data_IF_580810945280
#
_entry.id   IF_580810945280
#
_cell.length_a   1.000
_cell.length_b   1.000
_cell.length_c   1.000
_cell.angle_alpha   90.00
_cell.angle_beta   90.00
_cell.angle_gamma   90.00
#
_symmetry.space_group_name_H-M   'P 1'
#
loop_
_entity.id
_entity.type
_entity.pdbx_description
1 polymer ?
#
# COMPACT_ATOMS: atom_id res chain seq x y z
N UNK A 1 -34.31 28.74 -3.74
CA UNK A 1 -33.50 30.12 -3.89
C UNK A 1 -32.92 29.56 -5.55
N UNK A 2 -33.74 30.08 -6.04
CA UNK A 2 -32.85 29.58 -7.63
C UNK A 2 -31.99 30.36 -8.08
N UNK A 3 -30.79 29.72 -7.89
CA UNK A 3 -29.48 30.49 -8.29
C UNK A 3 -29.24 30.52 -9.28
N UNK A 4 -29.52 31.56 -10.14
CA UNK A 4 -29.36 32.20 -11.82
C UNK A 4 -28.05 31.62 -12.05
N UNK A 5 -27.66 30.40 -12.72
CA UNK A 5 -26.53 29.91 -13.59
C UNK A 5 -26.20 31.22 -14.52
N UNK A 6 -25.11 31.73 -14.81
CA UNK A 6 -24.85 32.77 -15.60
C UNK A 6 -24.19 31.73 -17.13
N UNK A 7 -24.72 32.02 -17.78
CA UNK A 7 -25.06 31.37 -19.10
C UNK A 7 -24.24 32.52 -20.01
N UNK A 8 -22.40 32.94 -20.27
CA UNK A 8 -22.15 33.78 -20.85
C UNK A 8 -22.61 33.30 -22.22
N UNK A 9 -22.49 32.40 -22.72
CA UNK A 9 -22.59 32.22 -24.44
C UNK A 9 -24.00 31.96 -24.71
N UNK A 10 -24.90 31.76 -23.96
CA UNK A 10 -26.33 31.13 -23.63
C UNK A 10 -26.52 30.18 -24.86
N UNK A 11 -25.55 29.48 -24.43
CA UNK A 11 -25.58 27.88 -25.29
C UNK A 11 -25.47 26.99 -24.74
N UNK A 12 -26.54 26.60 -23.16
CA UNK A 12 -26.76 25.50 -22.34
C UNK A 12 -27.55 24.50 -23.29
N UNK A 13 -28.19 24.79 -24.43
CA UNK A 13 -29.03 23.37 -24.89
C UNK A 13 -27.98 23.20 -26.26
N UNK A 14 -27.24 24.21 -27.02
CA UNK A 14 -26.40 23.02 -27.21
C UNK A 14 -24.98 22.03 -27.15
N UNK A 15 -25.16 22.89 -25.76
CA UNK A 15 -24.04 21.95 -25.05
C UNK A 15 -24.17 20.61 -24.02
N UNK A 16 -26.34 20.71 -23.93
CA UNK A 16 -26.90 19.32 -23.35
C UNK A 16 -26.78 18.36 -24.85
N UNK A 17 -27.46 19.25 -25.79
CA UNK A 17 -27.74 18.18 -26.62
C UNK A 17 -25.86 17.29 -27.30
N UNK A 18 -24.72 17.99 -27.15
CA UNK A 18 -23.85 17.19 -27.58
C UNK A 18 -23.48 15.92 -25.90
N UNK A 19 -23.53 16.59 -25.27
CA UNK A 19 -23.95 15.44 -24.10
C UNK A 19 -24.88 14.44 -24.36
N UNK A 20 -26.08 14.77 -24.50
CA UNK A 20 -26.79 13.53 -24.92
C UNK A 20 -26.58 13.02 -25.77
N UNK A 21 -25.89 13.49 -27.05
CA UNK A 21 -25.02 12.51 -28.15
C UNK A 21 -24.08 11.11 -27.82
N UNK A 22 -23.27 11.55 -26.68
CA UNK A 22 -21.87 11.34 -26.23
C UNK A 22 -22.71 10.06 -25.37
N UNK A 23 -23.52 10.52 -24.19
CA UNK A 23 -24.88 9.15 -23.85
C UNK A 23 -25.44 8.47 -24.25
N UNK A 24 -25.65 8.56 -25.64
CA UNK A 24 -26.65 7.83 -26.36
C UNK A 24 -28.08 8.11 -26.14
N UNK A 25 -28.13 7.76 -24.72
CA UNK A 25 -29.67 8.23 -24.02
C UNK A 25 -29.62 9.75 -23.08
N UNK A 26 -30.91 9.77 -23.50
CA UNK A 26 -31.40 11.51 -23.14
C UNK A 26 -31.59 11.18 -21.54
N UNK A 27 -31.67 10.29 -20.46
CA UNK A 27 -31.72 9.97 -19.45
C UNK A 27 -30.83 10.29 -18.61
N UNK A 28 -29.23 10.47 -19.10
CA UNK A 28 -27.87 9.67 -18.43
C UNK A 28 -27.82 11.51 -18.29
N UNK A 29 -28.15 12.44 -19.09
CA UNK A 29 -27.72 14.03 -18.44
C UNK A 29 -28.98 14.56 -17.94
N UNK A 30 -28.69 14.65 -16.75
CA UNK A 30 -29.49 15.74 -15.66
C UNK A 30 -29.33 16.82 -15.94
N UNK A 31 -29.27 17.58 -14.73
CA UNK A 31 -29.78 19.23 -15.02
C UNK A 31 -28.28 19.91 -14.84
N UNK A 32 -28.21 21.07 -15.45
CA UNK A 32 -27.38 22.35 -15.20
C UNK A 32 -26.87 22.50 -14.28
N UNK A 33 -25.59 22.26 -13.51
CA UNK A 33 -25.08 22.63 -12.20
C UNK A 33 -24.50 23.69 -12.33
N UNK A 34 -23.15 23.82 -13.25
CA UNK A 34 -22.47 25.08 -13.47
C UNK A 34 -21.94 25.89 -14.80
N UNK A 35 -21.60 26.83 -14.77
CA UNK A 35 -21.16 27.17 -16.13
C UNK A 35 -19.88 27.72 -15.52
N UNK A 36 -18.55 27.07 -16.06
CA UNK A 36 -16.91 27.28 -15.57
C UNK A 36 -16.61 28.31 -17.03
N UNK A 37 -16.06 29.49 -16.25
CA UNK A 37 -14.93 30.32 -17.27
C UNK A 37 -13.48 30.40 -17.18
N UNK A 38 -12.51 30.26 -17.91
CA UNK A 38 -11.39 30.37 -17.56
C UNK A 38 -11.11 31.86 -17.05
N UNK A 39 -12.04 32.70 -17.41
CA UNK A 39 -11.39 34.33 -16.73
C UNK A 39 -12.10 34.92 -15.86
N UNK A 40 -11.94 34.89 -14.90
CA UNK A 40 -12.76 36.02 -14.05
C UNK A 40 -12.24 37.25 -14.01
N UNK A 41 -12.91 38.17 -14.77
CA UNK A 41 -12.57 39.56 -15.09
C UNK A 41 -12.85 40.25 -13.43
N UNK A 42 -11.52 40.51 -13.47
CA UNK A 42 -12.16 41.96 -12.16
C UNK A 42 -12.63 42.98 -12.60
N UNK A 43 -13.04 43.21 -14.19
CA UNK A 43 -13.66 44.24 -14.12
C UNK A 43 -15.50 43.75 -14.92
N UNK A 44 -15.67 43.09 -14.58
CA UNK A 44 -16.74 42.50 -15.14
C UNK A 44 -17.46 42.58 -16.28
N UNK A 45 -16.74 42.74 -17.28
CA UNK A 45 -17.05 42.35 -18.62
C UNK A 45 -16.19 40.95 -19.02
N UNK A 46 -16.60 39.95 -19.03
CA UNK A 46 -16.37 39.05 -19.36
C UNK A 46 -16.18 38.97 -20.70
N UNK A 47 -15.10 38.80 -21.56
CA UNK A 47 -14.24 38.33 -22.92
C UNK A 47 -13.91 36.81 -22.82
N UNK A 48 -14.69 36.07 -22.00
CA UNK A 48 -14.69 34.66 -21.77
C UNK A 48 -14.59 33.91 -23.35
N UNK A 49 -13.52 32.83 -24.09
CA UNK A 49 -13.61 32.54 -24.94
C UNK A 49 -14.03 31.26 -24.57
N UNK A 50 -13.43 30.46 -23.95
CA UNK A 50 -13.57 29.49 -23.42
C UNK A 50 -14.94 29.08 -21.96
N UNK A 51 -15.90 28.18 -22.28
CA UNK A 51 -16.56 28.06 -21.18
C UNK A 51 -17.51 26.46 -21.30
N UNK A 52 -16.82 25.98 -19.52
CA UNK A 52 -17.06 24.63 -20.03
C UNK A 52 -18.67 24.55 -19.07
N UNK A 53 -19.66 23.61 -19.38
CA UNK A 53 -20.84 23.37 -19.07
C UNK A 53 -20.70 21.70 -18.20
N UNK A 54 -21.68 22.00 -16.77
CA UNK A 54 -21.70 21.12 -16.38
C UNK A 54 -22.86 20.64 -15.72
N UNK A 55 -22.86 19.49 -16.50
CA UNK A 55 -24.46 18.67 -16.18
C UNK A 55 -24.32 17.30 -15.07
N UNK A 56 -25.01 17.41 -14.37
CA UNK A 56 -25.43 15.82 -13.60
C UNK A 56 -25.24 14.91 -14.79
N UNK A 57 -24.39 13.47 -14.36
CA UNK A 57 -24.45 12.35 -14.89
C UNK A 57 -25.40 11.47 -14.25
N UNK A 58 -26.37 10.75 -14.98
CA UNK A 58 -26.88 9.96 -14.14
C UNK A 58 -26.61 8.27 -15.02
N UNK A 59 -25.52 8.30 -15.27
CA UNK A 59 -24.89 6.96 -15.94
C UNK A 59 -24.53 5.72 -14.97
N UNK A 60 -24.89 4.72 -14.89
CA UNK A 60 -24.73 3.43 -14.17
C UNK A 60 -23.52 3.46 -14.04
N UNK A 61 -22.49 3.02 -12.75
CA UNK A 61 -21.46 3.25 -12.55
C UNK A 61 -19.96 4.66 -12.61
N UNK A 62 -20.86 5.87 -12.64
CA UNK A 62 -20.31 6.88 -12.86
C UNK A 62 -21.12 7.99 -11.47
N UNK A 63 -21.67 7.20 -10.52
CA UNK A 63 -22.01 8.23 -9.59
C UNK A 63 -21.37 9.31 -8.85
N UNK A 64 -22.44 10.57 -9.06
CA UNK A 64 -21.08 11.31 -8.56
C UNK A 64 -20.28 12.22 -9.36
N UNK A 65 -20.32 11.92 -10.62
CA UNK A 65 -19.58 12.33 -11.53
C UNK A 65 -20.74 13.45 -12.59
N UNK A 66 -20.26 14.49 -13.62
CA UNK A 66 -20.73 15.08 -14.21
C UNK A 66 -20.07 15.31 -15.72
N UNK A 67 -20.94 15.44 -16.78
CA UNK A 67 -20.86 15.33 -17.30
C UNK A 67 -20.23 16.91 -17.89
N UNK A 68 -19.13 17.31 -18.38
CA UNK A 68 -18.84 18.76 -19.03
C UNK A 68 -18.23 18.86 -20.25
N UNK A 69 -18.82 19.86 -21.15
CA UNK A 69 -18.72 20.04 -21.90
C UNK A 69 -18.11 21.15 -22.04
N UNK A 70 -17.63 21.72 -22.54
CA UNK A 70 -16.13 22.79 -23.28
C UNK A 70 -16.90 23.00 -24.54
N UNK A 71 -17.35 24.68 -24.58
CA UNK A 71 -17.59 25.12 -25.63
C UNK A 71 -16.32 26.48 -26.09
N UNK A 72 -16.43 27.13 -27.08
CA UNK A 72 -15.22 28.48 -27.85
C UNK A 72 -16.19 29.04 -28.74
N UNK A 73 -16.03 30.35 -28.30
CA UNK A 73 -16.13 31.01 -29.48
C UNK A 73 -14.86 32.28 -29.78
N UNK A 74 -14.95 32.69 -31.14
CA UNK A 74 -13.98 33.19 -31.55
C UNK A 74 -13.98 34.40 -30.77
N UNK A 75 -15.34 35.44 -31.05
CA UNK A 75 -15.44 36.20 -30.46
C UNK A 75 -17.17 36.53 -30.15
N UNK A 76 -17.67 37.90 -29.34
CA UNK A 76 -18.52 37.97 -28.69
C UNK A 76 -20.16 37.63 -30.04
N UNK A 77 -19.69 37.84 -31.13
CA UNK A 77 -20.43 37.82 -32.24
C UNK A 77 -20.86 36.56 -32.90
N UNK A 78 -19.63 35.87 -32.84
CA UNK A 78 -19.05 34.62 -33.06
C UNK A 78 -20.53 33.34 -32.43
N UNK A 79 -20.99 32.37 -33.48
CA UNK A 79 -21.48 31.17 -33.16
C UNK A 79 -21.10 30.41 -31.96
N UNK A 80 -21.47 30.00 -30.52
CA UNK A 80 -20.45 28.61 -29.97
C UNK A 80 -20.04 27.36 -30.63
N UNK A 81 -19.04 26.74 -30.98
CA UNK A 81 -19.07 25.67 -31.25
C UNK A 81 -18.21 24.50 -29.96
N UNK A 82 -18.12 23.19 -29.91
CA UNK A 82 -18.36 22.39 -29.08
C UNK A 82 -17.05 21.86 -29.42
N UNK A 83 -15.93 21.94 -28.29
CA UNK A 83 -14.70 21.51 -28.34
C UNK A 83 -14.47 20.40 -27.79
N UNK A 84 -14.99 19.71 -26.80
CA UNK A 84 -15.03 18.22 -26.18
C UNK A 84 -16.42 18.08 -25.49
N UNK A 85 -16.20 16.72 -24.99
CA UNK A 85 -17.38 16.27 -24.41
C UNK A 85 -17.47 15.43 -23.38
N UNK A 86 -16.65 15.71 -22.00
CA UNK A 86 -16.26 14.14 -21.16
C UNK A 86 -16.79 14.06 -19.87
N UNK A 87 -16.56 12.96 -19.03
CA UNK A 87 -16.95 12.81 -17.79
C UNK A 87 -16.20 13.35 -16.85
N UNK A 88 -16.37 13.87 -15.74
CA UNK A 88 -15.37 14.61 -14.91
C UNK A 88 -15.77 14.36 -13.52
N UNK A 89 -15.21 13.89 -12.56
CA UNK A 89 -15.51 13.52 -10.88
C UNK A 89 -16.13 14.96 -10.06
N UNK A 90 -17.21 14.92 -10.33
CA UNK A 90 -17.55 15.81 -9.04
C UNK A 90 -17.10 15.71 -7.87
N UNK A 91 -17.36 16.37 -6.75
CA UNK A 91 -17.21 16.59 -4.96
C UNK A 91 -17.59 15.26 -4.27
N UNK A 92 -18.92 14.15 -5.49
CA UNK A 92 -19.37 13.38 -4.31
C UNK A 92 -18.97 12.03 -5.68
N UNK A 93 -17.78 11.95 -6.08
CA UNK A 93 -18.16 10.77 -7.51
C UNK A 93 -16.76 10.15 -6.49
N UNK A 94 -17.31 8.67 -6.92
CA UNK A 94 -16.23 7.43 -6.38
C UNK A 94 -15.10 7.27 -7.37
N UNK A 95 -14.36 7.91 -6.84
CA UNK A 95 -12.66 7.91 -7.56
C UNK A 95 -12.17 6.23 -7.10
N UNK A 96 -10.79 6.00 -8.22
CA UNK A 96 -9.95 5.26 -8.24
C UNK A 96 -8.94 5.94 -6.89
N UNK A 97 -8.49 4.59 -5.99
CA UNK A 97 -7.08 4.98 -5.12
C UNK A 97 -6.35 5.35 -5.87
N UNK A 98 -5.16 5.99 -4.82
CA UNK A 98 -3.94 6.27 -5.90
C UNK A 98 -3.39 5.20 -6.34
N UNK A 99 -2.78 5.09 -7.76
CA UNK A 99 -1.62 4.58 -7.88
C UNK A 99 -0.69 4.34 -7.08
N UNK A 100 -0.38 3.29 -6.75
CA UNK A 100 0.78 2.79 -6.23
C UNK A 100 2.08 1.90 -7.53
N UNK A 101 2.88 2.23 -7.18
CA UNK A 101 3.99 1.30 -8.09
C UNK A 101 4.33 -0.40 -7.56
N UNK A 102 4.35 -1.42 -8.64
CA UNK A 102 4.04 -2.92 -8.71
C UNK A 102 5.43 -2.78 -7.68
N UNK A 103 6.53 -2.12 -7.26
CA UNK A 103 7.60 -2.75 -6.45
C UNK A 103 7.06 -2.21 -5.21
N UNK A 104 5.95 -1.48 -4.67
CA UNK A 104 5.63 -1.07 -3.40
C UNK A 104 4.11 -2.01 -3.04
N UNK A 105 3.47 -2.94 -3.92
CA UNK A 105 2.50 -3.28 -4.08
C UNK A 105 2.74 -4.89 -3.19
N UNK A 106 4.28 -5.39 -3.36
CA UNK A 106 4.50 -7.07 -3.14
C UNK A 106 4.62 -6.97 -1.45
N UNK A 107 3.86 -7.63 -1.11
CA UNK A 107 3.40 -8.14 -0.14
C UNK A 107 4.18 -8.93 1.17
N UNK A 108 4.07 -9.49 2.01
CA UNK A 108 5.08 -10.81 2.62
C UNK A 108 3.63 -12.38 1.75
N UNK A 109 4.29 -13.02 1.39
CA UNK A 109 3.77 -13.97 0.91
C UNK A 109 3.64 -13.92 -0.79
N UNK A 110 3.60 -12.88 -1.22
CA UNK A 110 3.40 -13.00 -2.17
C UNK A 110 4.29 -13.69 -3.64
N UNK A 111 5.52 -14.14 -2.92
CA UNK A 111 6.66 -14.50 -3.55
C UNK A 111 6.52 -16.18 -3.84
N UNK A 112 7.02 -16.39 -4.86
CA UNK A 112 6.37 -17.74 -4.98
C UNK A 112 7.78 -18.67 -6.01
N UNK A 113 7.41 -19.70 -6.39
CA UNK A 113 8.68 -20.62 -7.00
C UNK A 113 9.33 -20.07 -8.19
N UNK A 114 10.31 -19.68 -8.34
CA UNK A 114 10.75 -19.16 -9.58
C UNK A 114 10.47 -17.43 -9.38
N UNK A 115 9.95 -16.69 -8.83
CA UNK A 115 10.41 -15.18 -8.42
C UNK A 115 11.39 -14.89 -8.11
N UNK A 116 12.01 -13.83 -8.82
CA UNK A 116 13.28 -12.96 -7.99
C UNK A 116 12.98 -11.51 -7.65
N UNK A 117 12.88 -11.36 -6.26
CA UNK A 117 12.85 -10.10 -5.94
C UNK A 117 14.19 -9.20 -5.58
N UNK A 118 14.48 -8.47 -6.72
CA UNK A 118 15.86 -7.59 -6.65
C UNK A 118 15.76 -7.06 -5.53
N UNK A 119 16.60 -7.09 -4.54
CA UNK A 119 17.09 -6.39 -3.30
C UNK A 119 17.68 -4.57 -3.66
N UNK A 120 17.45 -3.89 -3.43
CA UNK A 120 17.92 -2.36 -3.31
C UNK A 120 19.18 -2.33 -2.95
N UNK A 121 20.11 -1.37 -3.69
CA UNK A 121 21.55 -1.54 -3.22
C UNK A 121 21.90 -0.57 -1.80
N UNK A 122 20.23 0.55 -2.16
CA UNK A 122 20.28 1.59 -0.56
C UNK A 122 19.26 0.57 0.39
N UNK A 123 19.58 -0.53 0.50
CA UNK A 123 18.59 -1.28 1.22
C UNK A 123 18.64 -1.40 2.80
N UNK A 124 18.73 -0.19 3.81
CA UNK A 124 19.31 -0.22 5.10
C UNK A 124 19.01 -1.35 5.90
N UNK A 125 18.27 -2.45 5.33
CA UNK A 125 18.45 -3.97 6.34
C UNK A 125 19.47 -4.42 5.79
N UNK A 126 21.01 -4.05 4.98
CA UNK A 126 22.16 -4.96 4.67
C UNK A 126 22.79 -3.73 4.64
N UNK A 127 23.85 -4.34 5.24
CA UNK A 127 24.73 -3.70 5.12
C UNK A 127 26.43 -5.11 4.48
N UNK A 128 27.49 -4.74 4.50
CA UNK A 128 28.63 -5.06 3.38
C UNK A 128 28.84 -6.59 4.42
N UNK A 129 29.17 -7.40 3.80
CA UNK A 129 29.82 -8.69 4.75
C UNK A 129 30.66 -8.21 5.53
N UNK A 130 31.80 -7.85 5.47
CA UNK A 130 32.98 -7.35 6.12
C UNK A 130 32.47 -5.97 7.28
N UNK A 131 31.55 -5.51 7.11
CA UNK A 131 30.71 -4.34 7.99
C UNK A 131 30.08 -5.13 8.89
N UNK A 132 30.06 -6.70 8.97
CA UNK A 132 29.15 -7.29 10.58
C UNK A 132 30.68 -7.70 11.38
N UNK A 133 31.92 -7.52 10.99
CA UNK A 133 32.47 -8.18 12.19
C UNK A 133 32.99 -7.38 13.46
N UNK A 134 33.11 -7.32 14.74
CA UNK A 134 33.27 -7.24 15.86
C UNK A 134 34.31 -6.27 15.99
N UNK A 135 34.83 -4.81 16.73
CA UNK A 135 35.44 -3.75 16.91
C UNK A 135 36.84 -5.37 17.26
N UNK A 136 36.59 -6.42 17.59
CA UNK A 136 37.02 -7.49 18.72
C UNK A 136 38.73 -8.32 17.70
N UNK A 137 39.48 -7.40 18.17
CA UNK A 137 40.95 -7.99 17.62
C UNK A 137 41.44 -9.31 17.86
N UNK A 138 41.30 -10.42 18.80
CA UNK A 138 40.88 -11.39 19.26
C UNK A 138 40.43 -12.63 18.66
N UNK A 139 39.06 -12.38 17.55
CA UNK A 139 38.50 -13.39 16.86
C UNK A 139 39.51 -14.66 15.82
N UNK A 140 38.90 -15.51 16.28
CA UNK A 140 38.73 -16.57 15.76
C UNK A 140 38.48 -16.48 14.23
N UNK A 141 40.00 -16.91 13.28
CA UNK A 141 39.43 -17.37 11.66
C UNK A 141 38.15 -18.61 11.32
N UNK A 142 38.04 -19.50 12.09
CA UNK A 142 36.89 -20.46 12.20
C UNK A 142 35.21 -19.85 12.13
N UNK A 143 35.17 -18.13 13.09
CA UNK A 143 33.76 -17.82 13.27
C UNK A 143 34.17 -16.73 12.42
N UNK A 144 34.76 -16.26 11.28
CA UNK A 144 34.69 -15.45 10.07
C UNK A 144 33.58 -15.86 9.61
N UNK A 145 33.08 -17.54 9.14
CA UNK A 145 32.20 -17.70 8.61
C UNK A 145 30.61 -17.35 9.00
N UNK A 146 30.59 -17.62 10.31
CA UNK A 146 29.59 -17.24 11.21
C UNK A 146 28.91 -15.43 11.05
N UNK A 147 30.36 -14.36 10.91
CA UNK A 147 30.28 -13.17 10.75
C UNK A 147 30.36 -12.94 9.08
N UNK A 148 29.79 -13.56 8.58
CA UNK A 148 29.14 -13.51 7.02
C UNK A 148 30.64 -13.59 6.16
N UNK A 149 31.50 -13.43 6.56
CA UNK A 149 32.57 -13.40 5.57
C UNK A 149 32.68 -14.65 4.90
N UNK A 150 32.08 -14.24 3.48
CA UNK A 150 31.35 -15.39 2.53
C UNK A 150 29.89 -14.56 2.04
N UNK A 151 29.42 -13.95 2.91
CA UNK A 151 28.28 -13.33 1.95
C UNK A 151 28.47 -11.86 1.63
N UNK A 152 27.96 -11.54 0.20
CA UNK A 152 28.15 -10.27 -0.49
C UNK A 152 27.25 -8.90 0.61
N UNK A 153 26.47 -9.40 1.26
CA UNK A 153 25.42 -8.79 2.28
C UNK A 153 25.18 -9.53 3.40
N UNK A 154 24.94 -8.72 4.53
CA UNK A 154 24.33 -9.50 5.56
C UNK A 154 23.40 -8.25 6.25
N UNK A 155 22.56 -8.81 7.38
CA UNK A 155 21.66 -7.92 8.55
C UNK A 155 22.50 -6.85 8.73
N UNK A 156 22.09 -6.05 8.74
CA UNK A 156 22.58 -4.35 9.40
C UNK A 156 21.81 -4.86 10.82
N UNK A 157 22.23 -3.51 11.38
CA UNK A 157 21.27 -2.95 13.03
C UNK A 157 20.23 -3.33 12.83
N UNK A 158 19.68 -2.22 11.74
CA UNK A 158 18.24 -2.05 11.30
C UNK A 158 17.52 -3.40 11.12
N UNK A 159 18.11 -4.21 10.06
CA UNK A 159 17.41 -5.34 9.66
C UNK A 159 17.12 -6.05 11.05
N UNK A 160 18.25 -6.79 12.08
CA UNK A 160 17.83 -7.39 13.07
C UNK A 160 17.04 -6.87 13.25
N UNK A 161 16.67 -5.78 14.19
CA UNK A 161 15.24 -4.70 15.20
C UNK A 161 14.36 -5.02 14.20
N UNK A 162 14.36 -5.03 12.92
CA UNK A 162 13.17 -4.84 12.28
C UNK A 162 12.28 -6.19 12.61
N UNK A 163 13.42 -7.29 12.30
CA UNK A 163 13.39 -8.65 11.93
C UNK A 163 12.49 -9.38 13.81
N UNK A 164 13.43 -8.62 14.46
CA UNK A 164 13.47 -9.26 15.78
C UNK A 164 11.95 -8.78 16.45
N UNK A 165 11.58 -7.42 16.00
CA UNK A 165 10.07 -7.12 16.53
C UNK A 165 8.90 -7.59 15.98
N UNK A 166 8.85 -7.84 14.57
CA UNK A 166 7.94 -8.91 13.77
C UNK A 166 7.98 -10.17 14.48
N UNK A 167 8.91 -10.97 14.72
CA UNK A 167 9.09 -12.04 15.06
C UNK A 167 8.44 -12.35 16.93
N UNK A 168 8.83 -11.48 17.59
CA UNK A 168 8.92 -11.23 18.88
C UNK A 168 7.09 -10.52 19.33
N UNK A 169 6.47 -9.90 18.21
CA UNK A 169 5.24 -9.40 18.08
C UNK A 169 4.24 -10.40 17.22
N UNK A 170 4.65 -11.49 16.83
CA UNK A 170 4.08 -12.45 15.34
C UNK A 170 3.90 -13.33 16.40
N UNK A 171 2.95 -14.12 15.59
CA UNK A 171 2.17 -14.92 16.23
C UNK A 171 3.35 -16.39 17.06
N UNK A 172 4.52 -16.15 17.04
CA UNK A 172 5.69 -17.02 17.25
C UNK A 172 6.51 -16.09 18.67
N UNK A 173 5.32 -15.21 19.25
CA UNK A 173 6.17 -14.36 20.16
C UNK A 173 5.28 -15.01 21.21
N UNK A 174 5.53 -14.23 22.77
CA UNK A 174 4.89 -14.88 23.71
C UNK A 174 3.60 -14.53 24.50
N UNK A 175 3.13 -13.31 23.48
CA UNK A 175 2.01 -12.70 23.31
C UNK A 175 0.65 -13.82 22.89
N UNK A 176 1.52 -14.75 22.07
CA UNK A 176 0.68 -15.64 20.94
C UNK A 176 -0.78 -16.38 21.72
N UNK A 177 -1.59 -16.85 21.49
CA UNK A 177 -2.54 -17.48 21.77
C UNK A 177 -2.07 -18.20 22.24
N UNK A 178 -0.72 -19.76 21.76
CA UNK A 178 -0.34 -20.78 21.76
C UNK A 178 0.45 -20.67 23.27
N UNK A 179 1.35 -19.58 23.24
CA UNK A 179 2.16 -19.23 24.58
C UNK A 179 1.44 -18.93 25.32
N UNK A 180 0.51 -18.51 25.33
CA UNK A 180 -0.18 -18.37 26.59
C UNK A 180 -1.04 -19.41 26.97
N UNK A 181 -1.44 -19.97 26.13
CA UNK A 181 -1.66 -21.57 26.66
C UNK A 181 -1.01 -22.68 27.02
N UNK A 182 0.55 -22.65 26.92
CA UNK A 182 1.52 -23.59 26.89
C UNK A 182 1.94 -23.67 28.32
N UNK A 183 2.39 -24.56 28.53
CA UNK A 183 2.70 -25.46 30.25
C UNK A 183 4.18 -24.12 30.84
N UNK A 184 4.67 -24.53 30.05
CA UNK A 184 6.32 -23.63 29.61
C UNK A 184 7.14 -22.99 28.69
N UNK A 185 7.77 -22.11 28.56
CA UNK A 185 8.59 -21.55 27.79
C UNK A 185 9.75 -22.30 27.06
N UNK A 186 10.28 -21.74 25.85
CA UNK A 186 10.72 -22.17 25.16
C UNK A 186 12.03 -22.56 25.18
N UNK A 187 12.61 -20.79 26.24
CA UNK A 187 14.13 -21.02 26.54
C UNK A 187 14.26 -22.20 27.99
N UNK A 188 13.18 -22.91 28.29
CA UNK A 188 13.27 -24.23 29.63
C UNK A 188 13.53 -25.93 28.56
N UNK A 189 13.17 -25.41 27.32
CA UNK A 189 12.90 -26.96 26.51
C UNK A 189 13.65 -27.46 25.66
N UNK A 190 14.16 -28.54 25.59
CA UNK A 190 15.24 -29.34 25.47
C UNK A 190 15.08 -29.37 23.92
N UNK A 191 14.39 -29.17 23.33
CA UNK A 191 13.68 -28.97 21.87
C UNK A 191 14.41 -27.49 21.20
N UNK A 192 14.87 -26.61 22.13
CA UNK A 192 14.62 -25.17 21.27
C UNK A 192 16.08 -25.13 21.01
N UNK A 193 16.61 -24.73 19.66
CA UNK A 193 17.85 -24.43 19.76
C UNK A 193 18.25 -22.68 18.92
N UNK A 194 19.08 -22.28 20.21
CA UNK A 194 19.33 -20.77 20.16
C UNK A 194 19.45 -20.32 18.33
N UNK A 195 19.68 -19.62 17.88
CA UNK A 195 20.01 -18.75 16.74
C UNK A 195 21.09 -18.39 17.16
N UNK A 196 22.31 -18.36 15.94
CA UNK A 196 23.42 -17.56 16.57
C UNK A 196 23.72 -16.24 16.48
N UNK A 197 24.97 -15.59 16.68
CA UNK A 197 25.39 -13.92 16.96
C UNK A 197 24.11 -13.40 18.23
N UNK A 198 24.06 -12.40 17.59
CA UNK A 198 23.21 -11.27 18.12
C UNK A 198 21.45 -11.57 18.82
N UNK A 199 21.03 -12.22 18.12
CA UNK A 199 19.65 -12.86 18.33
C UNK A 199 19.50 -13.80 19.11
N UNK A 200 20.64 -14.25 19.34
CA UNK A 200 20.84 -15.80 20.45
C UNK A 200 20.24 -15.48 21.64
N UNK A 201 20.09 -14.79 22.49
CA UNK A 201 19.35 -14.15 23.66
C UNK A 201 17.99 -14.30 23.70
N UNK A 202 17.30 -13.98 22.40
CA UNK A 202 16.20 -13.69 22.68
C UNK A 202 15.27 -14.69 21.36
N UNK A 203 15.74 -15.22 20.75
CA UNK A 203 15.00 -16.10 19.46
C UNK A 203 15.98 -17.26 19.05
N UNK A 204 15.27 -18.27 19.27
CA UNK A 204 15.55 -19.96 18.63
C UNK A 204 15.10 -20.28 17.54
N UNK A 205 15.11 -21.94 17.26
CA UNK A 205 14.29 -22.48 16.33
C UNK A 205 13.90 -24.34 17.26
N UNK A 206 12.46 -24.40 17.31
CA UNK A 206 11.95 -25.94 17.68
C UNK A 206 13.00 -26.35 16.25
N UNK A 207 12.90 -27.95 17.32
CA UNK A 207 13.21 -28.85 16.39
C UNK A 207 12.21 -30.30 16.49
N UNK A 208 11.68 -29.84 17.73
CA UNK A 208 10.72 -31.14 17.45
C UNK A 208 9.41 -31.44 16.91
N UNK A 209 9.70 -32.37 16.30
CA UNK A 209 8.47 -32.66 15.15
C UNK A 209 7.13 -33.00 15.42
N UNK A 210 6.82 -33.10 16.57
CA UNK A 210 5.39 -32.99 17.09
C UNK A 210 4.83 -31.79 17.39
N UNK A 211 5.80 -30.26 17.54
CA UNK A 211 5.48 -29.33 17.64
C UNK A 211 4.94 -29.09 16.48
N UNK A 212 3.77 -27.81 16.73
CA UNK A 212 3.11 -27.01 15.54
C UNK A 212 4.44 -25.92 14.78
N UNK A 213 5.17 -25.72 15.77
CA UNK A 213 6.51 -24.65 15.15
C UNK A 213 7.91 -25.42 15.13
N UNK A 214 8.28 -26.55 14.72
CA UNK A 214 8.96 -27.39 13.68
C UNK A 214 9.49 -26.37 12.93
N UNK A 215 10.78 -26.47 13.27
CA UNK A 215 11.44 -25.63 12.30
C UNK A 215 11.09 -23.89 11.87
N UNK A 216 10.42 -23.80 12.68
CA UNK A 216 10.35 -22.44 12.93
C UNK A 216 10.82 -21.42 14.23
N UNK A 217 11.04 -20.15 13.79
CA UNK A 217 11.92 -19.31 14.91
C UNK A 217 10.67 -19.14 15.71
N UNK A 218 10.64 -18.99 16.50
CA UNK A 218 10.30 -18.91 18.27
C UNK A 218 11.28 -17.62 18.98
N UNK A 219 10.41 -17.13 19.44
CA UNK A 219 11.35 -15.84 21.17
C UNK A 219 11.03 -17.01 22.04
N UNK A 220 12.27 -16.67 23.10
CA UNK A 220 12.74 -17.28 24.15
C UNK A 220 11.59 -17.55 24.95
N UNK A 221 10.40 -17.11 25.28
CA UNK A 221 9.52 -17.20 26.39
C UNK A 221 8.40 -17.04 25.30
N UNK A 222 8.37 -18.00 24.14
CA UNK A 222 6.91 -18.80 23.28
C UNK A 222 7.01 -19.91 23.85
N UNK A 223 5.85 -20.39 23.80
CA UNK A 223 5.37 -21.81 24.08
C UNK A 223 4.21 -22.34 23.16
N UNK A 224 5.08 -23.89 23.02
CA UNK A 224 4.10 -24.80 21.72
C UNK A 224 3.48 -25.78 21.85
N UNK A 225 3.50 -25.91 23.92
CA UNK A 225 2.31 -27.74 24.06
C UNK A 225 3.35 -28.82 24.34
N UNK A 226 4.27 -28.77 23.23
CA UNK A 226 5.25 -29.82 22.91
C UNK A 226 6.38 -29.50 23.51
N UNK A 227 6.34 -29.10 25.52
CA UNK A 227 7.42 -29.37 25.84
C UNK A 227 8.18 -30.67 26.20
N UNK A 228 9.77 -30.43 26.28
CA UNK A 228 10.80 -32.07 26.10
C UNK A 228 10.29 -32.46 27.64
N UNK A 229 9.87 -31.50 28.60
CA UNK A 229 9.42 -32.07 30.54
C UNK A 229 7.71 -32.36 30.38
N UNK A 230 6.88 -32.55 29.11
CA UNK A 230 6.17 -32.87 29.57
C UNK A 230 6.09 -34.31 29.03
N UNK A 231 6.28 -35.02 30.04
CA UNK A 231 6.70 -37.10 30.51
C UNK A 231 5.07 -37.04 30.81
N UNK A 232 5.13 -38.55 29.69
CA UNK A 232 4.11 -39.44 29.97
C UNK A 232 4.36 -39.94 31.66
N UNK A 233 3.67 -39.72 32.76
CA UNK A 233 4.50 -41.04 33.83
C UNK A 233 3.13 -42.57 33.47
N UNK A 234 4.57 -42.95 33.06
CA UNK A 234 4.06 -44.97 32.98
C UNK A 234 3.31 -45.27 34.10
N UNK A 235 2.19 -45.81 34.54
CA UNK A 235 1.65 -46.41 35.39
C UNK A 235 2.11 -48.03 35.49
#
# INVERSE_FOLDING_TARGET
MHMSINDPFNAAELARTAAIEDAVESKFVGQLVSVDTDEESADGNTDARIATYLFEATLPGYSGWRWAVSLAKVDSSSTPTVCDVVLLPGAEALLAPEWVSYKDRILPGDVGVGDIIPTSADDERLVPGFAALPSDEELDPSQLFEFGLGRARVLSIVGRDLASKRWYEGDRGPNSPMAQNAPKPCHSCGFFIPIAGSLRSAFGVCANLLSPEDARVVSVDHGCGAHSEAMVIAE
#
